data_IF_648287669479
#
_entry.id   IF_648287669479
#
_cell.length_a   1.000
_cell.length_b   1.000
_cell.length_c   1.000
_cell.angle_alpha   90.00
_cell.angle_beta   90.00
_cell.angle_gamma   90.00
#
_symmetry.space_group_name_H-M   'P 1'
#
loop_
_entity.id
_entity.type
_entity.pdbx_description
1 polymer ?
#
# COMPACT_ATOMS: atom_id res chain seq x y z
N UNK A 1 -30.41 27.02 27.31
CA UNK A 1 -29.42 27.93 26.18
C UNK A 1 -28.81 26.44 25.92
N UNK A 2 -28.08 26.19 27.65
CA UNK A 2 -26.32 25.22 27.77
C UNK A 2 -27.16 24.02 27.48
N UNK A 3 -28.70 23.23 27.16
CA UNK A 3 -28.80 22.15 26.61
C UNK A 3 -28.41 22.16 25.32
N UNK A 4 -28.79 22.93 24.49
CA UNK A 4 -28.72 23.31 23.17
C UNK A 4 -27.65 23.41 22.69
N UNK A 5 -26.58 23.77 23.74
CA UNK A 5 -24.76 23.90 23.30
C UNK A 5 -24.09 22.40 23.43
N UNK A 6 -24.99 21.59 24.27
CA UNK A 6 -24.29 20.42 24.81
C UNK A 6 -23.52 19.64 23.82
N UNK A 7 -24.49 19.64 22.50
CA UNK A 7 -23.91 18.49 21.45
C UNK A 7 -22.61 18.30 21.08
N UNK A 8 -22.01 19.37 21.29
CA UNK A 8 -20.37 18.47 21.12
C UNK A 8 -19.97 17.98 22.46
N UNK A 9 -20.50 17.89 23.47
CA UNK A 9 -19.81 17.28 24.97
C UNK A 9 -20.44 15.75 25.04
N UNK A 10 -21.50 15.63 24.32
CA UNK A 10 -22.13 14.17 24.01
C UNK A 10 -21.32 13.42 23.24
N UNK A 11 -20.41 13.92 22.88
CA UNK A 11 -20.30 13.11 21.68
C UNK A 11 -19.15 11.75 22.29
N UNK A 12 -18.85 10.76 21.52
CA UNK A 12 -18.55 9.20 22.63
C UNK A 12 -16.75 9.35 22.63
N UNK A 13 -15.90 10.42 22.60
CA UNK A 13 -15.07 10.63 22.70
C UNK A 13 -14.71 12.18 23.16
N UNK A 14 -15.54 13.09 23.47
CA UNK A 14 -15.44 14.05 23.81
C UNK A 14 -14.68 13.93 25.93
N UNK A 15 -13.72 14.70 25.80
CA UNK A 15 -12.54 14.58 27.11
C UNK A 15 -11.55 14.05 27.31
N UNK A 16 -11.70 13.32 25.66
CA UNK A 16 -10.33 11.71 25.83
C UNK A 16 -9.25 12.28 24.52
N UNK A 17 -7.86 12.09 25.12
CA UNK A 17 -7.02 12.77 24.48
C UNK A 17 -5.98 11.09 23.87
N UNK A 18 -6.43 10.86 22.38
CA UNK A 18 -5.97 10.28 22.06
C UNK A 18 -4.74 10.14 21.04
N UNK A 19 -3.60 9.35 21.39
CA UNK A 19 -2.22 9.35 20.62
C UNK A 19 -2.25 8.83 19.20
N UNK A 20 -2.19 9.13 18.09
CA UNK A 20 -1.98 8.09 16.91
C UNK A 20 -0.50 8.56 16.55
N UNK A 21 -0.24 7.36 16.19
CA UNK A 21 1.50 7.19 16.17
C UNK A 21 1.56 6.22 14.48
N UNK A 22 0.30 6.33 14.12
CA UNK A 22 0.61 5.70 12.41
C UNK A 22 1.56 7.45 11.78
N UNK A 23 2.14 6.49 10.62
CA UNK A 23 2.74 7.46 9.84
C UNK A 23 2.38 8.71 9.61
N UNK A 24 2.93 10.05 9.52
CA UNK A 24 1.96 11.54 9.20
C UNK A 24 1.18 11.58 7.80
N UNK A 25 1.24 10.80 6.61
CA UNK A 25 1.06 10.72 5.73
C UNK A 25 -0.78 10.05 5.54
N UNK A 26 -0.52 9.50 6.92
CA UNK A 26 -1.80 8.26 7.07
C UNK A 26 -2.37 9.43 8.03
N UNK A 27 -2.06 9.57 8.77
CA UNK A 27 -2.39 10.48 10.26
C UNK A 27 -3.48 11.65 9.99
N UNK A 28 -3.87 12.48 9.11
CA UNK A 28 -4.85 13.54 9.45
C UNK A 28 -6.09 12.90 9.10
N UNK A 29 -6.46 11.68 8.15
CA UNK A 29 -7.93 11.48 8.29
C UNK A 29 -8.67 10.62 8.83
N UNK A 30 -7.49 9.90 9.73
CA UNK A 30 -7.72 9.42 11.03
C UNK A 30 -8.03 10.01 12.07
N UNK A 31 -7.46 11.47 12.54
CA UNK A 31 -7.29 12.67 13.10
C UNK A 31 -8.69 13.40 13.36
N UNK A 32 -9.01 13.36 11.88
CA UNK A 32 -10.27 14.18 12.12
C UNK A 32 -11.35 13.15 12.06
N UNK A 33 -11.38 12.10 11.65
CA UNK A 33 -12.23 11.17 12.03
C UNK A 33 -12.47 10.96 13.75
N UNK A 34 -11.65 11.14 14.92
CA UNK A 34 -11.45 11.19 15.83
C UNK A 34 -11.70 12.48 16.82
N UNK A 35 -11.59 13.02 15.89
CA UNK A 35 -11.79 14.49 16.01
C UNK A 35 -13.22 15.42 15.78
N UNK A 36 -13.90 14.81 15.44
CA UNK A 36 -15.37 14.57 14.98
C UNK A 36 -15.79 13.95 16.22
N UNK A 37 -15.56 12.78 16.53
CA UNK A 37 -16.42 12.32 17.66
C UNK A 37 -15.78 12.89 18.71
N UNK A 38 -15.37 14.00 18.89
CA UNK A 38 -15.09 14.57 20.46
C UNK A 38 -13.48 14.39 20.85
N UNK A 39 -12.86 13.77 19.99
CA UNK A 39 -11.47 13.54 20.93
C UNK A 39 -10.07 14.47 20.52
N UNK A 40 -9.29 15.02 22.06
CA UNK A 40 -8.64 15.68 21.55
C UNK A 40 -7.36 14.73 21.22
N UNK A 41 -6.71 15.11 20.06
CA UNK A 41 -5.84 14.18 18.92
C UNK A 41 -4.69 14.79 19.18
N UNK A 42 -3.23 13.93 19.57
CA UNK A 42 -2.13 14.25 19.33
C UNK A 42 -1.88 13.23 18.59
N UNK A 43 -0.68 13.94 17.63
CA UNK A 43 -0.11 12.92 16.51
C UNK A 43 1.29 12.50 17.04
N UNK A 44 1.70 11.60 17.45
CA UNK A 44 3.15 11.08 17.12
C UNK A 44 3.83 10.24 16.69
N UNK A 45 3.91 10.32 15.44
CA UNK A 45 4.19 9.68 14.09
C UNK A 45 5.52 8.94 15.08
N UNK A 46 5.38 7.26 14.90
CA UNK A 46 6.22 6.07 15.30
C UNK A 46 7.57 5.96 14.10
N UNK A 47 6.81 6.17 12.73
CA UNK A 47 7.77 5.79 11.91
C UNK A 47 7.27 6.55 10.87
N UNK A 48 8.38 6.79 10.06
CA UNK A 48 8.07 7.56 8.86
C UNK A 48 8.54 6.34 7.50
N UNK A 49 8.08 7.10 5.95
CA UNK A 49 8.55 5.69 5.02
C UNK A 49 9.51 7.22 4.32
N UNK A 50 10.59 6.45 3.38
CA UNK A 50 11.42 7.46 2.35
C UNK A 50 11.48 6.72 1.21
N UNK A 51 11.29 6.92 0.30
CA UNK A 51 11.92 6.29 -1.26
C UNK A 51 13.49 5.73 -1.23
N UNK A 52 13.76 4.82 -1.84
CA UNK A 52 15.10 4.10 -1.90
C UNK A 52 15.39 4.60 -2.99
N UNK A 53 16.71 4.73 -3.15
CA UNK A 53 17.20 4.98 -4.52
C UNK A 53 17.38 3.82 -5.60
N UNK A 54 17.24 3.97 -6.63
CA UNK A 54 16.68 3.02 -7.73
C UNK A 54 18.32 3.21 -8.42
N UNK A 55 18.64 1.70 -8.75
CA UNK A 55 19.38 1.17 -9.51
C UNK A 55 18.77 1.40 -11.07
N UNK A 56 19.60 0.86 -11.88
CA UNK A 56 19.52 0.92 -13.30
C UNK A 56 18.65 -0.13 -13.33
N UNK A 57 18.86 -1.69 -12.72
CA UNK A 57 18.09 -2.56 -12.71
C UNK A 57 16.39 -2.31 -12.53
N UNK A 58 16.33 -1.56 -11.42
CA UNK A 58 14.99 -1.19 -10.87
C UNK A 58 14.04 -0.22 -12.05
N UNK A 59 15.06 0.54 -12.41
CA UNK A 59 14.26 1.61 -13.92
C UNK A 59 14.00 0.72 -14.67
N UNK A 60 15.04 -0.63 -15.46
CA UNK A 60 14.50 -1.43 -16.33
C UNK A 60 13.32 -2.12 -16.08
N UNK A 61 12.91 -2.47 -14.24
CA UNK A 61 11.74 -3.59 -14.22
C UNK A 61 10.39 -2.07 -14.37
N UNK A 62 11.10 -1.17 -14.17
CA UNK A 62 10.11 0.13 -14.48
C UNK A 62 9.28 0.50 -15.61
N UNK A 63 10.35 0.31 -16.39
CA UNK A 63 10.60 0.39 -18.18
C UNK A 63 9.75 -0.70 -18.76
N UNK A 64 9.74 -1.60 -18.29
CA UNK A 64 8.93 -2.86 -19.02
C UNK A 64 7.90 -3.35 -18.02
N UNK A 65 7.26 -2.72 -17.02
CA UNK A 65 6.08 -3.43 -16.31
C UNK A 65 4.96 -3.99 -17.26
N UNK A 66 4.70 -3.75 -18.42
CA UNK A 66 3.84 -4.40 -19.48
C UNK A 66 4.12 -5.54 -19.66
N UNK A 67 5.33 -6.32 -19.39
CA UNK A 67 5.98 -7.65 -19.69
C UNK A 67 5.40 -8.63 -19.03
N UNK A 68 5.03 -8.00 -17.12
CA UNK A 68 4.41 -8.92 -16.29
C UNK A 68 3.09 -9.07 -16.53
N UNK A 69 2.35 -10.86 -16.17
CA UNK A 69 1.27 -11.03 -16.41
C UNK A 69 0.52 -10.44 -15.08
N UNK A 70 1.20 -10.31 -13.99
CA UNK A 70 0.55 -9.65 -12.86
C UNK A 70 1.74 -8.63 -12.36
N UNK A 71 1.16 -7.29 -11.85
CA UNK A 71 1.77 -6.60 -10.62
C UNK A 71 0.78 -6.82 -9.50
N UNK A 72 1.80 -6.83 -8.36
CA UNK A 72 1.62 -7.18 -7.17
C UNK A 72 1.47 -6.10 -6.27
N UNK A 73 0.97 -5.18 -5.29
CA UNK A 73 0.74 -4.16 -4.24
C UNK A 73 0.94 -4.51 -2.81
N UNK A 74 1.87 -5.19 -2.26
CA UNK A 74 1.57 -5.23 -0.93
C UNK A 74 1.19 -4.30 0.17
N UNK A 75 1.12 -3.04 -0.28
CA UNK A 75 0.86 -1.42 0.65
C UNK A 75 0.21 -0.58 -0.23
N UNK A 76 -0.35 0.38 0.45
CA UNK A 76 -0.87 1.68 -0.13
C UNK A 76 0.48 2.24 -0.13
N UNK A 77 1.33 2.46 0.42
CA UNK A 77 2.81 2.97 0.27
C UNK A 77 3.83 2.54 -0.84
N UNK A 78 3.76 1.05 -1.12
CA UNK A 78 3.81 0.84 -2.33
C UNK A 78 3.51 1.22 -3.79
N UNK A 79 2.05 1.44 -3.66
CA UNK A 79 1.48 2.25 -4.82
C UNK A 79 1.91 3.22 -4.92
N UNK A 80 2.03 4.01 -3.73
CA UNK A 80 2.54 6.00 -3.92
C UNK A 80 3.84 5.62 -4.61
N UNK A 81 5.02 5.02 -4.08
CA UNK A 81 6.36 4.84 -4.33
C UNK A 81 6.40 4.83 -5.85
N UNK A 82 5.49 3.41 -6.72
CA UNK A 82 5.92 2.75 -7.77
C UNK A 82 5.45 4.14 -8.58
N UNK A 83 3.73 4.70 -8.15
CA UNK A 83 3.49 5.63 -9.57
C UNK A 83 4.60 6.97 -9.53
N UNK A 84 4.91 7.35 -8.05
CA UNK A 84 5.64 8.69 -8.18
C UNK A 84 7.35 8.47 -9.19
N UNK A 85 7.76 7.25 -8.90
CA UNK A 85 8.60 6.14 -9.60
C UNK A 85 8.52 6.17 -11.04
N UNK A 86 7.51 5.87 -11.52
CA UNK A 86 7.02 5.44 -12.77
C UNK A 86 6.58 6.66 -13.62
N UNK A 87 6.06 7.97 -13.00
CA UNK A 87 6.07 9.18 -13.49
C UNK A 87 7.43 10.06 -13.60
N UNK A 88 8.40 9.92 -12.85
CA UNK A 88 9.82 9.97 -12.92
C UNK A 88 10.56 9.60 -14.60
N UNK A 89 9.90 8.13 -14.82
CA UNK A 89 10.33 8.00 -16.01
C UNK A 89 9.67 8.26 -17.06
N UNK A 90 8.84 9.40 -17.24
CA UNK A 90 7.79 9.98 -17.92
C UNK A 90 6.37 9.24 -18.33
N UNK A 91 6.31 8.23 -17.59
CA UNK A 91 5.49 7.38 -18.10
C UNK A 91 4.02 7.38 -16.66
N UNK A 92 2.64 7.11 -16.95
CA UNK A 92 1.72 6.82 -16.22
C UNK A 92 1.27 5.42 -16.48
N UNK A 93 -0.31 5.24 -15.92
CA UNK A 93 -0.73 4.18 -15.38
C UNK A 93 -0.41 2.87 -16.71
N UNK A 94 -1.14 3.67 -17.71
CA UNK A 94 -0.81 2.74 -18.92
C UNK A 94 0.54 2.11 -19.50
N UNK A 95 1.15 2.19 -19.08
CA UNK A 95 2.59 1.70 -19.01
C UNK A 95 2.42 0.32 -17.91
N UNK A 96 1.05 -0.41 -17.30
CA UNK A 96 0.82 -1.14 -17.11
C UNK A 96 0.38 -2.33 -17.71
N UNK A 97 -0.31 -1.99 -18.81
CA UNK A 97 -0.27 -2.44 -20.42
C UNK A 97 -1.52 -3.09 -20.02
N UNK A 98 -1.58 -4.87 -20.20
CA UNK A 98 -2.39 -5.71 -19.69
C UNK A 98 -1.89 -6.51 -18.72
N UNK A 99 -1.54 -6.02 -17.79
CA UNK A 99 -1.26 -6.79 -17.02
C UNK A 99 -1.94 -6.78 -15.72
N UNK A 100 -2.20 -8.12 -15.03
CA UNK A 100 -3.29 -8.17 -13.79
C UNK A 100 -2.51 -7.36 -12.45
N UNK A 101 -3.64 -6.52 -11.88
CA UNK A 101 -3.54 -5.94 -10.51
C UNK A 101 -4.02 -6.65 -9.50
N UNK A 102 -2.53 -6.98 -8.41
CA UNK A 102 -3.14 -7.48 -7.38
C UNK A 102 -3.39 -6.72 -6.27
N UNK A 103 -4.08 -6.39 -5.42
CA UNK A 103 -3.79 -5.38 -4.24
C UNK A 103 -4.11 -6.18 -3.33
N UNK A 104 -2.66 -6.22 -2.13
CA UNK A 104 -2.78 -7.13 -0.74
C UNK A 104 -3.90 -5.96 0.23
N UNK A 105 -4.96 -6.44 0.30
CA UNK A 105 -6.59 -5.35 0.95
C UNK A 105 -6.85 -4.11 0.83
N UNK A 106 -7.64 -3.80 1.16
CA UNK A 106 -8.67 -2.93 0.69
C UNK A 106 -7.97 -1.78 0.81
N UNK A 107 -7.11 -1.36 2.02
CA UNK A 107 -6.45 -0.25 1.54
C UNK A 107 -5.61 0.27 0.72
N UNK A 108 -5.24 -1.20 0.18
CA UNK A 108 -4.31 -1.23 -1.25
C UNK A 108 -4.70 -0.98 -2.05
N UNK A 109 -5.83 -1.89 -2.25
CA UNK A 109 -6.64 -1.14 -3.23
C UNK A 109 -7.60 0.43 -3.35
N UNK A 110 -7.78 0.62 -2.22
CA UNK A 110 -8.37 2.19 -2.33
C UNK A 110 -7.05 3.18 -2.77
N UNK A 111 -5.89 2.67 -2.79
CA UNK A 111 -4.93 3.27 -3.05
C UNK A 111 -4.46 3.56 -4.66
N UNK A 112 -5.08 2.57 -5.18
CA UNK A 112 -4.38 2.08 -6.10
C UNK A 112 -5.73 2.98 -7.42
N UNK A 113 -7.46 2.96 -6.67
CA UNK A 113 -7.94 3.45 -7.19
C UNK A 113 -7.93 5.18 -7.46
N UNK A 114 -7.02 5.70 -6.69
CA UNK A 114 -6.84 7.43 -7.14
C UNK A 114 -6.43 7.35 -8.05
N UNK A 115 -5.66 6.54 -8.61
CA UNK A 115 -4.56 6.19 -10.03
C UNK A 115 -5.47 5.77 -11.09
N UNK A 116 -6.63 5.44 -10.88
CA UNK A 116 -7.78 5.20 -11.83
C UNK A 116 -7.55 3.49 -11.96
N UNK A 117 -6.73 3.24 -11.08
CA UNK A 117 -6.68 1.32 -11.44
C UNK A 117 -7.28 0.53 -10.18
N UNK A 118 -8.34 0.00 -10.93
CA UNK A 118 -9.97 -1.21 -9.82
C UNK A 118 -8.62 -2.62 -9.90
N UNK A 119 -8.02 -3.31 -8.83
CA UNK A 119 -7.73 -4.54 -9.06
C UNK A 119 -8.26 -5.58 -9.31
N UNK A 120 -8.03 -6.12 -10.15
CA UNK A 120 -8.12 -7.67 -10.74
C UNK A 120 -8.44 -8.64 -9.49
N UNK A 121 -7.36 -8.75 -8.66
CA UNK A 121 -7.25 -9.52 -7.23
C UNK A 121 -6.88 -9.03 -5.81
N UNK A 122 -7.99 -9.37 -5.25
CA UNK A 122 -8.07 -9.36 -4.07
C UNK A 122 -8.37 -9.96 -3.07
N UNK A 123 -7.29 -10.76 -2.28
CA UNK A 123 -7.36 -11.68 -1.28
C UNK A 123 -8.70 -11.00 0.12
N UNK A 124 -9.49 -12.49 0.03
CA UNK A 124 -10.24 -12.03 1.10
C UNK A 124 -9.83 -11.70 2.65
N UNK A 125 -8.69 -12.17 2.61
CA UNK A 125 -7.83 -12.24 3.89
C UNK A 125 -6.63 -11.07 3.79
N UNK A 126 -5.73 -10.38 5.07
CA UNK A 126 -5.19 -9.91 4.33
C UNK A 126 -3.58 -10.77 4.78
N UNK A 127 -3.66 -11.72 4.56
CA UNK A 127 -2.80 -12.78 5.13
C UNK A 127 -1.61 -13.43 3.57
N UNK A 128 -0.86 -13.44 3.94
CA UNK A 128 0.20 -13.86 2.94
C UNK A 128 -0.21 -15.14 2.40
N UNK A 129 -0.45 -15.95 2.97
CA UNK A 129 -1.21 -17.22 2.38
C UNK A 129 -2.63 -16.98 1.79
N UNK A 130 -3.50 -16.52 2.16
CA UNK A 130 -4.68 -16.10 1.48
C UNK A 130 -4.34 -14.88 0.31
N UNK A 131 -3.48 -14.31 0.11
CA UNK A 131 -2.92 -13.71 -0.78
C UNK A 131 -1.91 -14.93 -2.19
N UNK A 132 -1.45 -15.75 -1.18
CA UNK A 132 -0.85 -16.33 -2.51
C UNK A 132 -2.04 -17.32 -3.12
N UNK A 133 -3.11 -17.87 -2.69
CA UNK A 133 -3.86 -18.44 -2.80
C UNK A 133 -4.88 -17.65 -4.18
N UNK A 134 -5.17 -16.45 -3.94
CA UNK A 134 -5.84 -15.73 -4.80
C UNK A 134 -5.16 -15.38 -6.19
N UNK A 135 -3.58 -15.29 -6.01
CA UNK A 135 -2.70 -15.10 -7.23
C UNK A 135 -2.54 -16.59 -8.02
N UNK A 136 -2.49 -18.04 -7.34
CA UNK A 136 -2.74 -18.92 -7.73
C UNK A 136 -4.05 -19.29 -8.57
N UNK A 137 -4.91 -18.59 -7.88
CA UNK A 137 -6.32 -18.89 -9.12
C UNK A 137 -5.85 -18.30 -9.96
N UNK A 138 -5.59 -17.19 -10.11
CA UNK A 138 -5.36 -16.15 -11.73
C UNK A 138 -4.27 -16.58 -12.29
N UNK A 139 -3.06 -17.28 -12.02
CA UNK A 139 -1.62 -17.09 -12.38
C UNK A 139 -1.59 -18.84 -12.67
N UNK A 140 -0.57 -19.30 -13.84
CA UNK A 140 -0.09 -20.24 -14.02
C UNK A 140 1.53 -20.40 -13.86
N UNK A 141 2.14 -21.48 -13.89
CA UNK A 141 3.19 -22.09 -14.36
C UNK A 141 3.91 -21.34 -15.45
N UNK A 142 5.13 -20.71 -14.76
CA UNK A 142 5.95 -19.51 -15.94
C UNK A 142 5.76 -17.92 -16.23
N UNK A 143 4.45 -17.47 -15.84
CA UNK A 143 3.86 -16.06 -15.42
C UNK A 143 4.80 -15.36 -14.79
N UNK A 144 4.95 -14.70 -15.55
CA UNK A 144 6.17 -13.53 -14.67
C UNK A 144 5.36 -12.68 -13.72
N UNK A 145 5.50 -12.16 -12.68
CA UNK A 145 5.02 -11.65 -11.74
C UNK A 145 6.35 -10.48 -10.74
N UNK A 146 5.63 -9.10 -10.83
CA UNK A 146 6.45 -7.72 -10.16
C UNK A 146 5.65 -7.93 -9.28
N UNK A 147 6.46 -7.76 -8.21
CA UNK A 147 6.14 -8.00 -6.06
C UNK A 147 6.62 -6.23 -5.99
N UNK A 148 6.18 -5.24 -5.60
CA UNK A 148 5.96 -4.74 -4.99
C UNK A 148 6.03 -4.24 -3.34
N UNK A 149 7.51 -4.05 -3.18
CA UNK A 149 7.69 -4.17 -1.09
C UNK A 149 8.47 -3.24 -0.61
N UNK A 150 8.44 -3.36 0.43
CA UNK A 150 9.26 -2.18 1.15
C UNK A 150 10.65 -2.83 1.30
N UNK A 151 11.65 -2.71 1.52
CA UNK A 151 13.00 -2.94 1.68
C UNK A 151 12.79 -4.11 2.86
N UNK A 152 12.37 -3.90 3.62
CA UNK A 152 12.67 -4.95 4.85
C UNK A 152 10.24 -5.61 4.72
N UNK A 153 10.55 -7.16 3.89
CA UNK A 153 9.09 -7.42 4.23
C UNK A 153 9.21 -8.76 4.31
N UNK A 154 7.95 -9.60 4.89
CA UNK A 154 8.40 -11.08 4.37
C UNK A 154 8.74 -11.69 3.24
N UNK A 155 9.13 -12.92 2.96
CA UNK A 155 9.45 -13.77 2.04
C UNK A 155 8.46 -14.50 1.72
N UNK A 156 7.33 -14.91 2.38
CA UNK A 156 6.65 -16.20 1.77
C UNK A 156 5.89 -15.27 0.74
N UNK A 157 5.38 -14.31 0.46
CA UNK A 157 4.38 -14.51 -1.19
C UNK A 157 5.22 -14.94 -2.56
N UNK A 158 6.79 -14.37 -2.50
CA UNK A 158 7.85 -14.43 -3.48
C UNK A 158 8.05 -16.23 -3.54
N UNK A 159 8.45 -16.70 -2.29
CA UNK A 159 8.96 -17.76 -1.93
C UNK A 159 7.71 -19.21 -2.68
N UNK A 160 6.23 -18.45 -1.94
CA UNK A 160 5.67 -19.51 -2.63
C UNK A 160 5.30 -19.24 -3.93
N UNK A 161 5.22 -18.30 -3.87
CA UNK A 161 4.64 -17.74 -6.07
C UNK A 161 6.55 -18.65 -6.84
N UNK A 162 7.64 -18.68 -6.63
CA UNK A 162 8.39 -19.57 -6.79
C UNK A 162 8.31 -21.30 -6.99
N UNK A 163 8.04 -21.76 -5.84
CA UNK A 163 7.53 -22.52 -5.52
C UNK A 163 6.36 -23.39 -6.46
N UNK A 164 5.47 -22.06 -7.19
CA UNK A 164 5.01 -23.04 -8.37
C UNK A 164 5.00 -22.50 -9.53
N UNK A 165 6.79 -22.88 -10.23
CA UNK A 165 7.41 -22.09 -10.96
C UNK A 165 6.80 -20.69 -11.33
N UNK A 166 6.28 -19.89 -11.01
CA UNK A 166 6.11 -18.39 -11.66
C UNK A 166 7.30 -17.72 -11.30
N UNK A 167 7.57 -16.95 -12.53
CA UNK A 167 8.72 -15.83 -11.89
C UNK A 167 8.54 -14.63 -11.56
N UNK A 168 9.26 -14.49 -10.45
CA UNK A 168 8.45 -13.53 -9.67
C UNK A 168 10.40 -12.39 -9.40
N UNK A 169 9.92 -11.17 -9.83
CA UNK A 169 10.82 -9.88 -9.84
C UNK A 169 10.27 -9.25 -8.44
N UNK A 170 11.27 -8.27 -7.89
CA UNK A 170 11.10 -8.09 -6.67
C UNK A 170 10.97 -6.43 -6.63
N UNK A 171 10.51 -5.33 -6.74
CA UNK A 171 10.81 -4.25 -6.75
C UNK A 171 10.57 -3.57 -5.49
N UNK A 172 11.67 -2.52 -4.90
CA UNK A 172 12.11 -2.49 -3.26
C UNK A 172 12.15 -0.95 -3.60
N UNK A 173 10.90 0.04 -3.50
CA UNK A 173 10.47 1.37 -3.37
C UNK A 173 10.82 2.28 -2.23
N UNK A 174 11.01 1.74 -1.29
CA UNK A 174 11.15 2.14 0.15
C UNK A 174 11.46 1.45 0.59
N UNK A 175 11.74 2.57 2.20
CA UNK A 175 12.17 1.92 3.93
C UNK A 175 10.95 2.65 4.65
N UNK A 176 10.74 1.95 5.70
CA UNK A 176 9.93 2.38 6.74
C UNK A 176 11.34 2.36 7.91
N UNK A 177 11.38 3.81 8.11
CA UNK A 177 12.37 3.76 9.87
C UNK A 177 11.05 4.63 11.07
N UNK A 178 12.34 4.67 12.44
CA UNK A 178 11.77 5.26 13.28
C UNK A 178 11.41 6.82 12.92
N UNK A 179 10.59 7.56 13.08
CA UNK A 179 10.49 8.74 13.11
C UNK A 179 10.63 9.55 14.87
N UNK A 180 12.20 10.28 14.66
CA UNK A 180 12.51 10.48 15.77
C UNK A 180 12.58 12.36 15.75
N UNK A 181 11.53 12.46 14.98
CA UNK A 181 11.41 14.52 14.97
C UNK A 181 10.44 14.60 15.42
#
# INVERSE_FOLDING_TARGET
LREKLQWFDNKPLFGKTIVVTRARSQASAFREKLAAQGANVVEAAAIKTSPLELFEEDKRIINNTKEYQCIVFTSGEGVRYFFDALYKEGKDTRALGNSKVAAIGCATARELQKYGIVPDIIPVDYKAESAVEALEEELNAGDSVLLIQPKVARDVIPRCLRHRDMNVDILRLYETTQDTS
#
